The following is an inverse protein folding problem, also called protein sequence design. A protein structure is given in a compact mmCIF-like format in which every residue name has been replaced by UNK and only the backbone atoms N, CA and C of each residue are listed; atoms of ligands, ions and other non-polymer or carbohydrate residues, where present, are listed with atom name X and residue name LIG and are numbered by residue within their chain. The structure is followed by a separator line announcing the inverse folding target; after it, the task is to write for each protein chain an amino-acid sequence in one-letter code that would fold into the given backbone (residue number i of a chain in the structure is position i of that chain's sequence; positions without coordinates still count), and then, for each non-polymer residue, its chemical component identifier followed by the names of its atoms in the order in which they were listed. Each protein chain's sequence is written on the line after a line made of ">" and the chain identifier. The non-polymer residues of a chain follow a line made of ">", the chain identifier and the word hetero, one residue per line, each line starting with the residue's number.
data_IF_173695087158
#
_entry.id   IF_173695087158
#
_cell.length_a   1.000
_cell.length_b   1.000
_cell.length_c   1.000
_cell.angle_alpha   90.00
_cell.angle_beta   90.00
_cell.angle_gamma   90.00
#
_symmetry.space_group_name_H-M   'P 1'
#
loop_
_entity.id
_entity.type
_entity.pdbx_description
1 polymer ?
#
# COMPACT_ATOMS: atom_id res chain seq x y z
N UNK A 1 -13.51 -7.14 -14.86
CA UNK A 1 -12.80 -6.62 -13.49
C UNK A 1 -12.92 -5.08 -14.27
N UNK A 2 -13.02 -4.23 -13.22
CA UNK A 2 -12.82 -2.35 -13.35
C UNK A 2 -11.54 -2.25 -13.47
N UNK A 3 -10.40 -2.27 -14.46
CA UNK A 3 -9.27 -1.64 -14.39
C UNK A 3 -8.17 -2.45 -14.46
N UNK A 4 -8.67 -3.50 -15.31
CA UNK A 4 -7.49 -4.94 -15.45
C UNK A 4 -7.00 -4.57 -16.86
N UNK A 5 -5.56 -4.71 -17.41
CA UNK A 5 -4.65 -6.15 -16.49
C UNK A 5 -3.94 -5.47 -15.05
N UNK A 6 -4.02 -6.10 -13.88
CA UNK A 6 -3.28 -5.40 -12.85
C UNK A 6 -2.04 -5.11 -12.74
N UNK A 7 -1.19 -6.21 -13.51
CA UNK A 7 0.51 -5.95 -13.98
C UNK A 7 0.78 -5.28 -14.59
N UNK A 8 0.11 -4.74 -15.81
CA UNK A 8 -0.31 -3.95 -16.77
C UNK A 8 -0.14 -2.13 -15.73
N UNK A 9 -1.09 -2.28 -15.01
CA UNK A 9 -1.21 -1.15 -14.40
C UNK A 9 -0.02 -0.58 -13.60
N UNK A 10 0.31 -1.84 -12.96
CA UNK A 10 1.54 -1.58 -11.94
C UNK A 10 3.17 -0.96 -12.58
N UNK A 11 3.37 -1.66 -14.03
CA UNK A 11 4.60 -1.69 -15.00
C UNK A 11 4.17 -0.20 -15.73
N UNK A 12 2.95 0.02 -15.80
CA UNK A 12 3.00 1.81 -16.64
C UNK A 12 3.60 2.92 -15.09
N UNK A 13 2.72 2.18 -13.75
CA UNK A 13 3.51 3.59 -13.10
C UNK A 13 5.07 3.52 -12.63
N UNK A 14 5.02 2.08 -12.95
CA UNK A 14 7.13 1.95 -12.33
C UNK A 14 7.70 2.42 -13.37
N UNK A 15 7.34 2.59 -14.91
CA UNK A 15 8.03 2.96 -16.04
C UNK A 15 8.08 4.31 -15.90
N UNK A 16 6.53 4.85 -15.57
CA UNK A 16 6.66 6.54 -15.42
C UNK A 16 7.54 7.08 -14.11
N UNK A 17 7.62 6.25 -12.93
CA UNK A 17 8.44 6.66 -12.03
C UNK A 17 10.53 6.51 -12.30
N UNK A 18 10.39 6.04 -13.70
CA UNK A 18 11.56 5.51 -13.71
C UNK A 18 11.87 6.73 -14.73
N UNK A 19 11.14 7.39 -15.61
CA UNK A 19 10.88 8.67 -16.24
C UNK A 19 11.32 9.74 -15.50
N UNK A 20 10.34 10.10 -14.42
CA UNK A 20 10.30 11.48 -13.53
C UNK A 20 9.92 11.03 -12.27
N UNK A 21 11.68 10.28 -11.90
CA UNK A 21 11.36 10.27 -10.59
C UNK A 21 11.13 11.58 -9.44
N UNK A 22 11.40 12.80 -9.80
CA UNK A 22 10.95 13.91 -8.95
C UNK A 22 9.31 14.10 -9.05
N UNK A 23 8.29 13.73 -10.01
CA UNK A 23 7.19 13.50 -10.24
C UNK A 23 6.39 12.44 -9.89
N UNK A 24 7.16 11.59 -9.53
CA UNK A 24 6.23 9.98 -9.57
C UNK A 24 6.84 9.30 -7.89
N UNK A 25 6.37 9.11 -6.79
CA UNK A 25 6.64 8.35 -5.88
C UNK A 25 6.06 6.87 -5.85
N UNK A 26 6.93 5.65 -6.05
CA UNK A 26 6.23 4.68 -5.85
C UNK A 26 6.45 3.46 -4.87
N UNK A 27 5.14 3.41 -4.03
CA UNK A 27 5.56 2.67 -2.95
C UNK A 27 4.93 1.13 -3.08
N UNK A 28 5.53 0.13 -2.11
CA UNK A 28 4.84 -0.84 -1.71
C UNK A 28 3.90 -0.65 -0.43
N UNK A 29 2.71 -1.13 -0.32
CA UNK A 29 2.08 -1.11 0.95
C UNK A 29 3.11 -1.37 2.34
N UNK A 30 3.71 -0.58 2.59
CA UNK A 30 4.53 -0.67 4.07
C UNK A 30 4.49 0.89 4.99
N UNK A 31 2.97 0.74 5.44
CA UNK A 31 2.66 2.04 5.92
C UNK A 31 3.80 3.09 6.87
N UNK A 32 5.28 2.69 7.33
CA UNK A 32 5.82 2.86 8.71
C UNK A 32 7.11 2.96 7.29
N UNK A 33 7.55 2.24 6.86
CA UNK A 33 9.02 3.02 5.49
C UNK A 33 8.46 3.99 4.13
N UNK A 34 7.19 3.84 4.26
CA UNK A 34 7.11 5.27 3.24
C UNK A 34 6.78 6.36 3.72
N UNK A 35 6.34 6.48 4.94
CA UNK A 35 5.78 7.79 5.79
C UNK A 35 7.01 8.89 5.51
N UNK A 36 8.58 8.60 5.78
CA UNK A 36 9.59 9.37 5.62
C UNK A 36 10.23 9.68 4.11
N UNK A 37 9.84 8.58 3.34
CA UNK A 37 9.80 9.00 1.84
C UNK A 37 8.54 10.09 1.01
N UNK A 38 7.63 9.44 1.53
CA UNK A 38 6.86 10.67 1.26
C UNK A 38 6.72 11.99 1.72
N UNK A 39 6.94 12.34 2.96
CA UNK A 39 7.24 13.31 3.68
C UNK A 39 8.56 14.12 2.84
N UNK A 40 9.96 13.19 2.69
CA UNK A 40 10.99 14.05 1.64
C UNK A 40 10.14 14.39 -0.25
N UNK A 41 9.30 13.55 -0.62
CA UNK A 41 8.92 13.32 -1.97
C UNK A 41 8.02 14.45 -1.71
N UNK A 42 7.37 15.22 -0.55
CA UNK A 42 6.15 16.43 -0.39
C UNK A 42 6.97 17.60 -0.27
N UNK A 43 8.58 17.72 -0.25
CA UNK A 43 9.21 18.60 0.11
C UNK A 43 9.03 19.27 1.90
N UNK A 44 8.66 18.50 2.88
CA UNK A 44 8.46 18.74 3.78
C UNK A 44 9.03 17.27 4.81
N UNK A 45 10.80 17.46 4.46
CA UNK A 45 11.01 16.06 5.14
C UNK A 45 10.72 16.12 7.00
N UNK A 46 11.21 15.27 7.32
CA UNK A 46 11.09 15.18 9.02
C UNK A 46 12.47 15.85 9.21
N UNK A 47 12.67 16.72 10.28
CA UNK A 47 13.59 17.60 11.18
C UNK A 47 13.97 16.60 12.25
N UNK A 48 14.99 16.67 12.38
CA UNK A 48 15.72 15.69 14.14
C UNK A 48 15.04 16.04 15.15
N UNK A 49 14.81 16.99 14.95
CA UNK A 49 13.50 17.33 16.34
C UNK A 49 12.34 17.05 16.06
N UNK A 50 11.40 16.68 15.13
CA UNK A 50 10.33 15.87 14.87
C UNK A 50 10.37 14.45 15.02
N UNK A 51 11.22 13.71 14.58
CA UNK A 51 11.64 12.93 15.15
C UNK A 51 11.89 12.56 16.70
N UNK A 52 12.64 13.55 17.21
CA UNK A 52 12.70 13.28 18.78
C UNK A 52 11.17 13.47 19.31
N UNK A 53 10.35 14.27 18.80
CA UNK A 53 9.67 14.81 19.51
C UNK A 53 8.36 13.27 18.84
N UNK A 54 8.31 12.41 18.52
CA UNK A 54 7.68 11.21 18.47
C UNK A 54 6.27 11.58 17.35
N UNK A 55 6.51 12.54 16.51
CA UNK A 55 5.64 12.69 15.33
C UNK A 55 5.56 11.43 14.50
N UNK A 56 6.45 10.98 14.25
CA UNK A 56 6.16 9.87 13.45
C UNK A 56 5.16 8.83 13.70
N UNK A 57 5.20 8.54 15.02
CA UNK A 57 4.77 7.17 15.75
C UNK A 57 3.32 7.97 15.97
N UNK A 58 2.91 9.29 16.10
CA UNK A 58 2.09 10.05 16.09
C UNK A 58 0.92 9.94 15.19
N UNK A 59 1.78 10.33 13.52
CA UNK A 59 0.97 10.05 12.66
C UNK A 59 1.10 8.82 12.31
N UNK A 60 1.46 7.87 12.83
CA UNK A 60 1.61 6.29 11.93
C UNK A 60 0.17 5.57 12.78
N UNK A 61 0.65 6.52 14.37
CA UNK A 61 -0.62 5.83 15.20
C UNK A 61 -2.33 6.26 14.78
N UNK A 62 -2.22 7.65 14.36
CA UNK A 62 -3.11 8.61 13.88
C UNK A 62 -4.23 7.33 12.37
N UNK A 63 -3.01 7.45 11.70
CA UNK A 63 -3.42 7.01 10.03
C UNK A 63 -3.45 5.14 10.06
N UNK A 64 -3.17 4.76 11.43
CA UNK A 64 -3.21 3.23 11.45
C UNK A 64 -4.53 2.86 11.00
N UNK A 65 -4.79 1.16 10.74
CA UNK A 65 -5.94 0.96 10.30
C UNK A 65 -6.69 0.77 11.56
N UNK A 66 -6.43 0.32 12.75
CA UNK A 66 -6.57 -0.12 14.30
C UNK A 66 -7.38 1.57 14.49
N UNK A 67 -6.57 2.80 14.14
CA UNK A 67 -7.25 3.99 15.16
C UNK A 67 -8.61 4.41 13.88
N UNK A 68 -8.30 4.38 12.39
CA UNK A 68 -9.25 5.04 11.31
C UNK A 68 -10.51 4.35 11.36
N UNK A 69 -10.18 2.41 11.88
CA UNK A 69 -11.48 1.90 11.48
C UNK A 69 -12.24 1.97 12.78
N UNK A 70 -11.56 2.83 13.70
CA UNK A 70 -12.55 2.86 15.23
C UNK A 70 -13.29 4.14 14.83
N UNK A 71 -12.94 5.39 14.10
CA UNK A 71 -13.59 6.36 14.09
C UNK A 71 -15.34 6.34 13.82
N UNK A 72 -15.95 6.94 14.70
CA UNK A 72 -17.30 7.10 14.12
C UNK A 72 -17.78 6.81 12.99
N UNK A 73 -17.89 7.95 12.19
CA UNK A 73 -17.51 8.02 10.61
C UNK A 73 -17.17 6.94 9.62
N UNK A 74 -16.38 6.22 10.23
CA UNK A 74 -16.02 5.05 9.49
C UNK A 74 -16.89 3.73 9.62
N UNK A 75 -17.57 3.49 10.75
CA UNK A 75 -18.16 2.71 11.48
C UNK A 75 -19.68 2.76 11.20
N UNK A 76 -20.06 4.30 11.07
CA UNK A 76 -21.46 4.42 10.61
C UNK A 76 -22.39 5.16 9.30
N UNK A 77 -20.70 5.58 8.65
CA UNK A 77 -20.96 6.55 7.83
C UNK A 77 -20.90 5.96 6.55
N UNK A 78 -21.42 6.04 5.28
CA UNK A 78 -22.18 5.56 3.83
C UNK A 78 -21.57 6.40 2.84
N UNK A 79 -21.29 5.84 1.26
CA UNK A 79 -20.79 6.36 0.37
C UNK A 79 -21.91 5.65 -0.94
N UNK A 80 -22.72 6.52 -1.53
CA UNK A 80 -23.36 6.12 -2.57
C UNK A 80 -23.54 4.80 -2.40
N UNK A 81 -22.75 3.41 -2.73
CA UNK A 81 -23.03 1.98 -2.78
C UNK A 81 -22.61 1.41 -2.18
N UNK A 82 -21.71 2.41 -0.66
CA UNK A 82 -20.58 0.98 0.14
C UNK A 82 -20.59 1.80 1.49
N UNK A 83 -21.17 0.82 2.53
CA UNK A 83 -20.70 1.26 3.98
C UNK A 83 -19.58 1.58 4.25
N UNK A 84 -18.34 2.96 4.66
CA UNK A 84 -17.54 2.97 4.95
C UNK A 84 -16.85 2.01 5.82
N UNK A 85 -17.44 1.13 6.60
CA UNK A 85 -16.81 0.03 7.05
C UNK A 85 -15.86 -1.29 6.03
N UNK A 86 -16.78 -1.17 5.32
CA UNK A 86 -16.43 -2.22 3.97
C UNK A 86 -14.58 -1.63 3.10
N UNK A 87 -13.97 -0.59 3.66
CA UNK A 87 -12.44 -0.40 3.69
C UNK A 87 -11.92 -0.30 4.69
N UNK A 88 -12.36 -0.93 5.63
CA UNK A 88 -11.62 -1.67 6.70
C UNK A 88 -11.48 -2.63 7.09
N UNK A 89 -10.94 -3.96 6.53
CA UNK A 89 -11.21 -5.58 7.21
C UNK A 89 -10.26 -5.63 7.99
N UNK A 90 -9.36 -6.86 7.03
CA UNK A 90 -7.95 -7.12 8.17
C UNK A 90 -6.55 -6.33 8.39
N UNK A 91 -6.15 -5.81 7.15
CA UNK A 91 -5.08 -5.28 6.89
C UNK A 91 -4.09 -5.94 7.34
N UNK A 92 -4.35 -7.11 7.33
CA UNK A 92 -2.80 -8.07 7.40
C UNK A 92 -2.46 -8.34 6.28
N UNK A 93 -0.84 -8.14 6.14
CA UNK A 93 -0.37 -9.05 5.19
C UNK A 93 -0.54 -10.85 5.01
N UNK A 94 -0.20 -11.30 4.22
CA UNK A 94 -0.22 -13.00 4.26
C UNK A 94 -1.76 -13.49 4.32
N UNK A 95 -3.00 -12.19 4.49
CA UNK A 95 -4.23 -13.25 4.60
C UNK A 95 -4.57 -13.67 3.50
N UNK A 96 -3.73 -14.28 2.54
CA UNK A 96 -4.46 -14.67 1.03
C UNK A 96 -4.11 -16.51 1.28
N UNK A 97 -3.28 -16.83 2.41
CA UNK A 97 -3.38 -17.93 2.58
C UNK A 97 -4.72 -18.69 3.20
N UNK A 98 -5.90 -17.68 3.88
CA UNK A 98 -7.05 -18.58 4.17
C UNK A 98 -8.16 -18.59 3.07
N UNK A 99 -7.65 -18.47 1.51
CA UNK A 99 -8.33 -18.37 0.67
C UNK A 99 -7.70 -18.86 -0.59
N UNK A 100 -6.48 -19.22 -0.84
CA UNK A 100 -6.14 -19.99 -2.04
C UNK A 100 -5.48 -21.11 -1.55
N UNK A 101 -5.81 -22.23 -2.18
CA UNK A 101 -5.10 -23.51 -2.25
C UNK A 101 -3.38 -23.01 -3.03
N UNK A 102 -2.89 -24.20 -1.94
CA UNK A 102 -1.46 -23.91 -2.23
C UNK A 102 -0.87 -23.78 -4.13
N UNK A 103 -1.63 -24.99 -4.92
CA UNK A 103 -1.58 -25.15 -6.25
C UNK A 103 -2.09 -23.45 -7.02
N UNK A 104 -2.79 -22.88 -6.29
CA UNK A 104 -3.18 -21.69 -6.62
C UNK A 104 -2.29 -20.15 -6.25
N UNK A 105 -1.70 -20.55 -5.34
CA UNK A 105 -0.60 -19.26 -4.60
C UNK A 105 0.64 -19.73 -5.77
N UNK A 106 0.99 -21.04 -5.99
CA UNK A 106 2.21 -21.22 -6.67
C UNK A 106 1.87 -20.63 -8.26
N UNK A 107 0.71 -20.99 -8.43
CA UNK A 107 0.09 -20.52 -9.84
C UNK A 107 -0.03 -18.80 -10.54
N UNK A 108 -0.17 -18.34 -8.62
CA UNK A 108 -0.09 -16.56 -9.14
C UNK A 108 1.28 -16.36 -8.88
N UNK A 109 2.08 -16.68 -7.90
CA UNK A 109 3.72 -16.48 -8.18
C UNK A 109 4.82 -16.47 -9.56
N UNK A 110 4.02 -17.83 -9.76
CA UNK A 110 4.47 -18.26 -11.29
C UNK A 110 4.18 -16.75 -12.54
N UNK A 111 2.87 -16.33 -11.99
CA UNK A 111 2.18 -15.39 -12.87
C UNK A 111 2.96 -14.29 -12.52
N UNK A 112 3.48 -13.95 -11.10
CA UNK A 112 4.24 -12.71 -10.68
C UNK A 112 5.28 -12.70 -11.04
N UNK A 113 5.93 -13.93 -11.07
CA UNK A 113 7.51 -13.78 -11.93
C UNK A 113 7.87 -13.38 -13.05
N UNK A 114 6.77 -14.00 -13.80
CA UNK A 114 6.62 -13.62 -15.23
C UNK A 114 6.80 -12.33 -15.75
N UNK A 115 5.23 -11.63 -15.08
CA UNK A 115 4.94 -10.41 -15.43
C UNK A 115 5.51 -9.40 -14.89
N UNK A 116 5.83 -9.39 -13.39
CA UNK A 116 6.52 -8.75 -12.99
C UNK A 116 8.04 -8.17 -13.15
N UNK A 117 8.52 -9.53 -13.55
CA UNK A 117 10.15 -9.39 -14.12
C UNK A 117 10.68 -7.97 -14.18
N UNK A 118 10.19 -7.41 -15.21
CA UNK A 118 10.34 -5.91 -15.56
C UNK A 118 10.62 -4.99 -14.19
N UNK A 119 10.40 -5.06 -13.17
CA UNK A 119 9.91 -4.48 -12.17
C UNK A 119 11.45 -4.24 -11.46
N UNK A 120 12.41 -5.54 -11.77
CA UNK A 120 13.23 -5.81 -10.73
C UNK A 120 13.49 -6.16 -9.67
N UNK A 121 12.32 -5.94 -8.99
CA UNK A 121 11.61 -5.97 -7.74
C UNK A 121 11.46 -7.26 -6.85
N UNK A 122 11.85 -7.78 -6.10
CA UNK A 122 11.38 -9.22 -5.38
C UNK A 122 10.04 -8.89 -4.83
N UNK A 123 8.99 -9.06 -5.99
CA UNK A 123 7.35 -9.51 -5.44
C UNK A 123 7.22 -11.03 -5.13
N UNK A 124 7.31 -11.09 -3.79
CA UNK A 124 6.92 -12.37 -3.32
C UNK A 124 5.53 -12.15 -2.42
N UNK A 125 4.97 -13.41 -2.70
CA UNK A 125 3.59 -13.77 -1.92
C UNK A 125 4.03 -13.95 -0.27
N UNK A 126 4.20 -13.10 0.11
CA UNK A 126 4.52 -13.31 2.10
C UNK A 126 3.41 -13.28 2.66
#
# INVERSE_FOLDING_TARGET
>A
MVFGPFWTHILGYWNERLKRPDKVLFLKYDPVENLNKMADFMGVPFSKEKEKLGVIEEIVKMCSLSNLKELEVNKTGKRYISDHKCYFRKGKLGDWVNYFSPSMAERLQHIMDEKLSPLRLPFKLR
#
